data_IF_838529539060
#
_entry.id   IF_838529539060
#
_cell.length_a   1.000
_cell.length_b   1.000
_cell.length_c   1.000
_cell.angle_alpha   90.00
_cell.angle_beta   90.00
_cell.angle_gamma   90.00
#
_symmetry.space_group_name_H-M   'P 1'
#
loop_
_entity.id
_entity.type
_entity.pdbx_description
1 polymer ?
#
# COMPACT_ATOMS: atom_id res chain seq x y z
N UNK A 1 12.61 -5.91 -9.80
CA UNK A 1 12.79 -4.24 -9.36
C UNK A 1 13.22 -4.28 -7.72
N UNK A 2 14.29 -3.80 -6.99
CA UNK A 2 14.37 -3.41 -5.83
C UNK A 2 14.55 -2.28 -5.68
N UNK A 3 15.14 -1.53 -4.16
CA UNK A 3 15.40 -0.82 -3.65
C UNK A 3 16.62 -1.23 -2.51
N UNK A 4 17.72 -0.17 -3.23
CA UNK A 4 19.09 -0.50 -2.54
C UNK A 4 19.06 0.73 -1.36
N UNK A 5 19.60 0.24 -0.39
CA UNK A 5 20.32 1.55 0.84
C UNK A 5 21.71 1.24 1.25
N UNK A 6 22.42 2.45 0.87
CA UNK A 6 23.96 2.37 0.65
C UNK A 6 24.37 2.78 1.85
N UNK A 7 25.03 2.24 2.83
CA UNK A 7 26.34 2.87 3.69
C UNK A 7 27.54 2.25 4.24
N UNK A 8 28.76 2.60 5.02
CA UNK A 8 29.54 2.66 4.52
C UNK A 8 30.23 1.03 4.75
N UNK A 9 29.40 -0.04 4.91
CA UNK A 9 29.99 -1.13 5.68
C UNK A 9 29.22 -2.09 4.44
N UNK A 10 28.22 -1.61 3.76
CA UNK A 10 27.98 -2.56 2.67
C UNK A 10 26.76 -2.26 2.21
N UNK A 11 25.65 -2.88 1.22
CA UNK A 11 24.29 -2.57 0.64
C UNK A 11 23.45 -3.35 1.58
N UNK A 12 22.17 -2.60 1.44
CA UNK A 12 20.60 -3.35 1.80
C UNK A 12 20.09 -3.14 0.73
N UNK A 13 19.62 -4.71 0.39
CA UNK A 13 18.74 -4.63 -0.57
C UNK A 13 17.37 -5.15 -0.53
N UNK A 14 16.45 -4.44 -0.65
CA UNK A 14 14.86 -4.51 -0.41
C UNK A 14 13.97 -5.14 -1.59
N UNK A 15 13.71 -6.35 -1.41
CA UNK A 15 12.87 -6.77 -2.68
C UNK A 15 11.53 -5.91 -2.93
N UNK A 16 10.93 -5.47 -4.30
CA UNK A 16 9.68 -5.36 -3.93
C UNK A 16 8.66 -5.68 -3.91
N UNK A 17 8.86 -7.45 -3.77
CA UNK A 17 8.08 -7.82 -3.21
C UNK A 17 7.67 -7.79 -1.49
N UNK A 18 8.83 -7.66 -0.89
CA UNK A 18 8.66 -7.23 0.67
C UNK A 18 8.12 -5.63 0.39
N UNK A 19 8.07 -4.71 0.20
CA UNK A 19 7.39 -3.21 -0.41
C UNK A 19 6.21 -3.87 -0.29
N UNK A 20 5.72 -4.44 -0.68
CA UNK A 20 4.29 -4.77 -1.48
C UNK A 20 3.45 -4.85 -0.08
N UNK A 21 4.14 -6.20 0.52
CA UNK A 21 3.88 -6.90 1.95
C UNK A 21 3.44 -5.91 2.87
N UNK A 22 5.14 -5.36 3.11
CA UNK A 22 4.89 -3.92 3.83
C UNK A 22 3.60 -2.64 3.83
N UNK A 23 3.42 -2.63 2.64
CA UNK A 23 2.55 -1.33 2.70
C UNK A 23 0.81 -2.20 2.55
N UNK A 24 0.48 -3.22 2.23
CA UNK A 24 -0.49 -3.78 2.29
C UNK A 24 -0.87 -4.53 3.52
N UNK A 25 -0.22 -4.79 4.59
CA UNK A 25 -0.45 -4.95 5.92
C UNK A 25 -0.59 -3.85 6.81
N UNK A 26 0.42 -2.62 6.48
CA UNK A 26 -0.32 -1.35 7.01
C UNK A 26 -1.40 -1.03 6.56
N UNK A 27 -1.88 -0.77 5.79
CA UNK A 27 -3.39 -0.45 4.73
C UNK A 27 -4.01 -1.15 5.44
N UNK A 28 -3.99 -2.86 5.87
CA UNK A 28 -5.02 -3.33 6.44
C UNK A 28 -5.48 -3.28 7.61
N UNK A 29 -4.34 -2.45 8.52
CA UNK A 29 -4.51 -2.19 9.90
C UNK A 29 -5.47 -1.35 10.16
N UNK A 30 -5.54 -0.35 9.14
CA UNK A 30 -6.62 0.76 9.15
C UNK A 30 -7.84 1.00 9.73
N UNK A 31 -8.43 1.32 10.26
CA UNK A 31 -9.95 0.84 10.16
C UNK A 31 -10.39 1.35 9.00
N UNK A 32 -11.73 0.92 8.78
CA UNK A 32 -12.57 1.35 7.69
C UNK A 32 -12.37 0.11 6.81
N UNK A 33 -11.18 -0.09 6.54
CA UNK A 33 -10.89 -1.16 5.37
C UNK A 33 -11.26 -2.72 5.98
N UNK A 34 -12.09 -2.65 4.53
CA UNK A 34 -12.55 -4.20 4.52
C UNK A 34 -11.70 -5.22 4.11
N UNK A 35 -11.16 -5.23 2.61
CA UNK A 35 -10.54 -5.38 1.97
C UNK A 35 -9.33 -5.01 0.77
N UNK A 36 -8.32 -5.35 0.43
CA UNK A 36 -7.87 -4.87 -0.85
C UNK A 36 -8.07 -5.71 -1.71
N UNK A 37 -8.30 -4.40 -3.23
CA UNK A 37 -8.64 -4.78 -4.57
C UNK A 37 -7.48 -5.47 -5.52
N UNK A 38 -8.09 -5.56 -6.49
CA UNK A 38 -7.00 -6.03 -7.14
C UNK A 38 -6.71 -5.00 -8.16
N UNK A 39 -5.53 -4.75 -8.86
CA UNK A 39 -5.17 -3.30 -9.28
C UNK A 39 -5.64 -3.06 -10.24
N UNK A 40 -6.72 -4.09 -10.82
CA UNK A 40 -7.02 -3.37 -12.30
C UNK A 40 -8.50 -4.10 -12.14
N UNK A 41 -9.54 -3.61 -11.54
CA UNK A 41 -10.67 -3.94 -11.47
C UNK A 41 -11.16 -3.71 -13.67
N UNK A 42 -10.76 -4.30 -14.24
CA UNK A 42 -11.09 -4.62 -15.86
C UNK A 42 -12.42 -5.08 -15.35
N UNK A 43 -12.82 -4.39 -16.72
CA UNK A 43 -14.44 -5.54 -16.35
C UNK A 43 -15.65 -4.98 -15.41
N UNK A 44 -15.47 -4.02 -14.72
CA UNK A 44 -16.24 -3.67 -13.21
C UNK A 44 -16.12 -5.03 -12.82
N UNK A 45 -15.15 -5.56 -12.34
CA UNK A 45 -15.21 -7.09 -11.48
C UNK A 45 -14.27 -6.16 -10.13
N UNK A 46 -14.83 -6.23 -9.11
CA UNK A 46 -13.87 -6.08 -8.06
C UNK A 46 -13.31 -7.45 -7.10
N UNK A 47 -12.22 -8.00 -7.23
CA UNK A 47 -11.65 -9.13 -6.55
C UNK A 47 -11.54 -8.80 -4.92
N UNK A 48 -12.55 -9.34 -4.27
CA UNK A 48 -11.54 -9.35 -2.57
C UNK A 48 -10.57 -10.11 -2.40
N UNK A 49 -9.20 -10.03 -2.12
CA UNK A 49 -7.99 -10.28 -2.10
C UNK A 49 -8.70 -11.01 -0.38
N UNK A 50 -7.64 -11.97 -0.16
CA UNK A 50 -7.48 -12.02 1.42
C UNK A 50 -5.48 -12.09 1.35
N UNK A 51 -5.60 -11.91 2.73
CA UNK A 51 -3.87 -11.91 3.00
C UNK A 51 -3.06 -12.38 2.47
N UNK A 52 -3.18 -13.12 1.78
CA UNK A 52 -2.20 -14.33 0.86
C UNK A 52 -2.06 -13.12 -0.48
N UNK A 53 -3.27 -12.48 -0.80
CA UNK A 53 -2.71 -11.98 -2.64
C UNK A 53 -2.99 -10.07 -1.95
N UNK A 54 -2.31 -9.56 -0.70
CA UNK A 54 -2.65 -8.61 -0.60
C UNK A 54 -1.43 -7.63 -1.49
N UNK A 55 -0.69 -8.29 -1.81
CA UNK A 55 0.26 -7.67 -2.83
C UNK A 55 -0.12 -7.25 -4.12
N UNK A 56 -1.61 -7.86 -4.53
CA UNK A 56 -2.67 -7.75 -5.98
C UNK A 56 -3.18 -6.36 -6.04
N UNK A 57 -3.26 -5.87 -4.24
CA UNK A 57 -3.76 -4.55 -4.40
C UNK A 57 -2.57 -3.16 -4.49
N UNK A 58 -1.60 -3.63 -4.25
CA UNK A 58 -0.74 -2.23 -3.97
C UNK A 58 0.06 -2.29 -5.60
N UNK A 59 0.46 -0.90 -5.76
CA UNK A 59 1.49 -0.41 -6.77
C UNK A 59 2.51 0.17 -6.07
N UNK A 60 3.75 -0.39 -6.43
CA UNK A 60 4.76 0.26 -6.40
C UNK A 60 5.63 1.35 -7.62
N UNK A 61 6.42 1.84 -7.47
CA UNK A 61 6.82 2.82 -8.71
C UNK A 61 7.89 3.76 -7.88
N UNK A 62 9.29 2.90 -8.44
CA UNK A 62 10.55 3.58 -7.67
C UNK A 62 10.79 4.70 -8.35
N UNK A 63 11.20 5.76 -7.71
CA UNK A 63 11.74 6.90 -8.35
C UNK A 63 13.02 7.30 -7.71
N UNK A 64 13.91 8.47 -7.70
CA UNK A 64 15.10 8.89 -7.52
C UNK A 64 15.28 9.21 -6.36
N UNK A 65 13.88 9.60 -5.45
CA UNK A 65 14.24 10.29 -4.22
C UNK A 65 13.46 8.91 -2.87
N UNK A 66 12.91 8.05 -3.86
CA UNK A 66 12.47 6.91 -2.92
C UNK A 66 11.29 6.32 -3.87
N UNK A 67 10.42 5.90 -3.04
CA UNK A 67 9.37 5.22 -3.46
C UNK A 67 7.83 5.87 -3.64
N UNK A 68 6.85 5.62 -4.50
CA UNK A 68 5.80 6.16 -4.72
C UNK A 68 4.52 4.57 -4.79
N UNK A 69 3.37 4.90 -3.68
CA UNK A 69 2.70 3.83 -3.39
C UNK A 69 1.43 4.12 -3.65
N UNK A 70 0.43 3.17 -4.37
CA UNK A 70 -0.42 3.21 -4.89
C UNK A 70 -1.49 2.33 -4.25
N UNK A 71 -2.34 2.05 -3.43
CA UNK A 71 -3.40 1.04 -2.86
C UNK A 71 -5.09 1.36 -3.18
N UNK A 72 -5.03 -0.09 -4.07
CA UNK A 72 -6.80 -0.07 -4.09
C UNK A 72 -7.81 -0.90 -3.30
N UNK A 73 -8.58 -0.66 -2.32
CA UNK A 73 -9.47 -0.70 -1.68
C UNK A 73 -10.50 -1.16 -1.76
N UNK A 74 -11.30 -1.33 -0.68
CA UNK A 74 -12.42 -1.67 -0.08
C UNK A 74 -12.82 -1.33 1.07
N UNK A 75 -13.71 -0.60 0.91
CA UNK A 75 -14.16 0.29 2.34
C UNK A 75 -15.59 -0.04 2.97
N UNK A 76 -15.91 0.15 3.74
CA UNK A 76 -16.98 -0.57 4.80
C UNK A 76 -18.09 0.82 4.48
N UNK A 77 -19.33 0.62 4.23
CA UNK A 77 -20.38 1.53 3.97
C UNK A 77 -20.33 2.21 5.20
N UNK A 78 -20.82 3.14 5.16
CA UNK A 78 -21.33 4.54 6.72
C UNK A 78 -20.05 5.31 7.32
N UNK A 79 -18.42 4.93 6.48
CA UNK A 79 -17.07 5.38 7.23
C UNK A 79 -16.85 6.73 6.73
N UNK A 80 -16.29 7.96 6.85
CA UNK A 80 -16.02 9.34 6.36
C UNK A 80 -14.83 8.51 5.10
N UNK A 81 -14.76 8.24 3.90
CA UNK A 81 -13.51 7.68 3.24
C UNK A 81 -13.07 8.44 3.08
N UNK A 82 -12.79 9.95 3.26
CA UNK A 82 -11.53 10.93 2.91
C UNK A 82 -10.80 10.61 4.65
N UNK A 83 -11.67 10.81 5.83
CA UNK A 83 -10.86 10.92 6.93
C UNK A 83 -10.09 9.29 6.81
N UNK A 84 -10.91 8.03 6.46
CA UNK A 84 -9.94 6.80 6.56
C UNK A 84 -8.68 6.75 5.27
N UNK A 85 -8.96 7.32 4.28
CA UNK A 85 -8.03 7.67 3.21
C UNK A 85 -6.86 8.43 3.97
N UNK A 86 -7.02 9.56 4.60
CA UNK A 86 -6.41 10.08 4.69
C UNK A 86 -5.32 9.54 6.17
N UNK A 87 -5.76 8.85 6.91
CA UNK A 87 -5.51 7.92 7.89
C UNK A 87 -4.50 6.69 7.49
N UNK A 88 -4.91 6.56 6.38
CA UNK A 88 -4.16 5.35 5.79
C UNK A 88 -2.97 5.66 5.03
N UNK A 89 -3.23 7.17 4.31
CA UNK A 89 -2.26 7.59 3.97
C UNK A 89 -0.60 7.84 4.70
N UNK A 90 -1.13 8.04 5.81
CA UNK A 90 -0.24 8.45 6.92
C UNK A 90 0.07 7.54 7.51
N UNK A 91 -0.31 5.96 7.70
CA UNK A 91 -0.21 5.21 8.61
C UNK A 91 1.00 4.26 7.41
N UNK A 92 0.47 4.25 6.34
CA UNK A 92 1.06 3.50 5.22
C UNK A 92 2.49 4.21 5.05
N UNK A 93 2.67 5.66 5.02
CA UNK A 93 3.73 6.16 4.57
C UNK A 93 4.78 5.77 6.12
N UNK A 94 4.09 6.28 7.16
CA UNK A 94 5.14 6.34 8.28
C UNK A 94 5.65 4.25 8.66
N UNK A 95 4.91 3.48 8.38
CA UNK A 95 5.05 2.36 8.74
C UNK A 95 6.01 1.68 7.81
N UNK A 96 6.29 1.83 6.25
CA UNK A 96 6.88 1.92 4.96
C UNK A 96 8.42 2.36 5.75
N UNK A 97 8.10 3.77 5.66
CA UNK A 97 9.57 3.91 6.29
C UNK A 97 10.17 3.63 7.30
N UNK A 98 9.37 3.46 8.36
CA UNK A 98 10.14 3.20 9.77
C UNK A 98 10.43 1.63 9.71
N UNK A 99 9.86 0.71 8.92
CA UNK A 99 10.23 -0.61 8.68
C UNK A 99 11.62 -0.87 7.38
N UNK A 100 11.77 -0.24 6.38
CA UNK A 100 12.20 -0.42 5.39
C UNK A 100 13.37 0.75 5.54
N UNK A 101 13.43 2.02 6.19
CA UNK A 101 14.24 3.09 5.73
C UNK A 101 13.86 3.31 4.59
N UNK A 102 13.40 3.44 3.21
CA UNK A 102 13.21 3.57 2.28
C UNK A 102 12.01 5.23 2.38
N UNK A 103 12.67 6.16 1.77
CA UNK A 103 11.47 7.19 1.58
C UNK A 103 10.69 6.81 1.02
N UNK A 104 9.50 7.83 1.54
CA UNK A 104 8.10 7.36 0.61
C UNK A 104 8.07 8.89 0.08
N UNK A 105 7.28 8.90 -1.19
CA UNK A 105 7.08 10.20 -1.70
C UNK A 105 5.81 10.73 -1.76
N UNK A 106 4.93 9.81 -2.46
CA UNK A 106 3.71 9.62 -2.14
C UNK A 106 3.09 8.22 -1.61
N UNK A 107 1.48 8.49 -0.90
CA UNK A 107 0.85 7.65 -1.17
C UNK A 107 -0.59 7.90 -1.63
N UNK A 108 -0.76 7.25 -2.50
CA UNK A 108 -2.68 7.70 -3.08
C UNK A 108 -3.21 6.30 -2.95
N UNK A 109 -4.58 6.42 -2.44
CA UNK A 109 -5.43 5.25 -2.29
C UNK A 109 -6.68 5.50 -2.99
N UNK A 110 -6.90 4.59 -3.86
CA UNK A 110 -8.17 4.54 -5.19
C UNK A 110 -9.59 3.46 -3.86
N UNK A 111 -10.54 3.87 -3.56
CA UNK A 111 -11.28 3.15 -3.27
C UNK A 111 -12.30 2.62 -4.40
N UNK A 112 -11.92 1.67 -4.44
CA UNK A 112 -12.86 0.52 -5.54
C UNK A 112 -13.96 0.22 -5.15
N UNK A 113 -14.42 0.24 -4.40
CA UNK A 113 -15.85 -0.66 -4.03
C UNK A 113 -16.21 -0.05 -1.92
N UNK A 114 -17.28 -0.21 -2.15
CA UNK A 114 -17.76 -0.14 -0.68
C UNK A 114 -19.09 -1.28 -0.58
N UNK A 115 -18.28 -2.05 0.90
CA UNK A 115 -19.31 -3.30 1.02
C UNK A 115 -20.37 -2.80 2.27
N UNK A 116 -22.08 -3.23 1.61
CA UNK A 116 -22.71 -2.51 2.10
C UNK A 116 -23.11 -3.78 3.55
#
# INVERSE_FOLDING_TARGET
MECKINNDLGVITISEDVLLKVAGYAALECYGIVAMSSKRAKDGFVEWLGRENLTKGVQINITDEGIDIDLFIIVEYGISISAVAASIIETVKYKVEHLTGIQVGRVNVCVEDIRV
#
